data_IF_690214629564
#
_entry.id   IF_690214629564
#
_cell.length_a   1.000
_cell.length_b   1.000
_cell.length_c   1.000
_cell.angle_alpha   90.00
_cell.angle_beta   90.00
_cell.angle_gamma   90.00
#
_symmetry.space_group_name_H-M   'P 1'
#
loop_
_entity.id
_entity.type
_entity.pdbx_description
1 polymer ?
#
# COMPACT_ATOMS: atom_id res chain seq x y z
N UNK A 1 -9.70 -42.39 -51.78
CA UNK A 1 -9.18 -42.55 -49.99
C UNK A 1 -8.54 -40.47 -50.53
N UNK A 2 -8.44 -39.71 -50.24
CA UNK A 2 -8.30 -38.27 -50.24
C UNK A 2 -6.80 -38.28 -50.27
N UNK A 3 -5.98 -37.60 -50.60
CA UNK A 3 -4.32 -37.80 -50.80
C UNK A 3 -4.37 -36.80 -49.37
N UNK A 4 -3.08 -37.28 -49.04
CA UNK A 4 -2.83 -36.45 -47.42
C UNK A 4 -2.76 -35.24 -47.03
N UNK A 5 -2.08 -34.80 -48.37
CA UNK A 5 -2.19 -33.07 -47.68
C UNK A 5 -4.05 -32.45 -47.85
N UNK A 6 -4.61 -33.08 -48.82
CA UNK A 6 -5.90 -32.48 -48.75
C UNK A 6 -6.53 -32.37 -47.14
N UNK A 7 -6.51 -34.15 -46.69
CA UNK A 7 -7.16 -33.95 -45.82
C UNK A 7 -6.50 -33.74 -44.61
N UNK A 8 -5.23 -33.17 -44.82
CA UNK A 8 -4.66 -32.29 -43.57
C UNK A 8 -4.91 -30.86 -43.47
N UNK A 9 -5.38 -30.44 -44.93
CA UNK A 9 -5.55 -29.00 -44.84
C UNK A 9 -7.75 -29.08 -44.78
N UNK A 10 -8.11 -30.20 -45.02
CA UNK A 10 -9.84 -30.17 -44.35
C UNK A 10 -9.91 -30.29 -42.93
N UNK A 11 -8.45 -31.12 -42.14
CA UNK A 11 -9.06 -31.22 -40.23
C UNK A 11 -8.38 -29.77 -40.20
N UNK A 12 -7.39 -29.13 -40.53
CA UNK A 12 -6.65 -27.66 -40.01
C UNK A 12 -7.85 -26.68 -40.46
N UNK A 13 -8.87 -26.80 -41.60
CA UNK A 13 -10.03 -25.63 -41.42
C UNK A 13 -10.90 -26.19 -39.98
N UNK A 14 -11.33 -27.56 -40.24
CA UNK A 14 -12.62 -27.81 -39.45
C UNK A 14 -12.43 -27.36 -37.59
N UNK A 15 -10.92 -27.64 -37.65
CA UNK A 15 -9.97 -26.68 -36.40
C UNK A 15 -10.29 -24.95 -35.93
N UNK A 16 -10.13 -25.32 -37.14
CA UNK A 16 -10.16 -23.55 -37.64
C UNK A 16 -11.37 -22.75 -37.04
N UNK A 17 -12.48 -23.38 -37.57
CA UNK A 17 -13.86 -22.96 -37.64
C UNK A 17 -14.40 -23.38 -36.31
N UNK A 18 -13.86 -24.56 -35.93
CA UNK A 18 -14.09 -24.80 -34.68
C UNK A 18 -13.81 -23.96 -33.64
N UNK A 19 -12.60 -23.20 -33.63
CA UNK A 19 -12.09 -22.51 -32.65
C UNK A 19 -12.50 -21.23 -33.15
N UNK A 20 -12.95 -20.63 -34.28
CA UNK A 20 -13.35 -19.40 -34.21
C UNK A 20 -14.81 -19.29 -33.92
N UNK A 21 -15.59 -20.41 -34.20
CA UNK A 21 -17.17 -20.25 -33.07
C UNK A 21 -17.14 -20.35 -31.98
N UNK A 22 -16.42 -20.95 -31.30
CA UNK A 22 -15.83 -21.25 -30.22
C UNK A 22 -15.64 -19.90 -29.35
N UNK A 23 -14.89 -19.17 -29.71
CA UNK A 23 -14.35 -17.19 -29.80
C UNK A 23 -15.42 -16.68 -29.72
N UNK A 24 -16.35 -16.55 -31.04
CA UNK A 24 -17.56 -15.82 -30.98
C UNK A 24 -18.61 -15.89 -29.94
N UNK A 25 -18.94 -17.22 -29.77
CA UNK A 25 -19.57 -18.01 -28.80
C UNK A 25 -19.37 -17.18 -27.41
N UNK A 26 -17.87 -17.68 -26.97
CA UNK A 26 -17.29 -17.23 -25.74
C UNK A 26 -17.47 -15.33 -25.04
N UNK A 27 -17.45 -15.05 -26.61
CA UNK A 27 -17.81 -12.99 -26.76
C UNK A 27 -18.61 -12.77 -26.32
N UNK A 28 -19.73 -14.14 -26.75
CA UNK A 28 -21.30 -13.40 -26.84
C UNK A 28 -21.75 -13.35 -25.69
N UNK A 29 -20.81 -14.85 -24.48
CA UNK A 29 -21.06 -15.19 -23.10
C UNK A 29 -20.73 -14.04 -22.38
N UNK A 30 -19.40 -13.16 -22.34
CA UNK A 30 -18.68 -12.45 -21.70
C UNK A 30 -19.50 -11.40 -22.46
N UNK A 31 -20.20 -10.66 -23.30
CA UNK A 31 -20.71 -9.42 -23.43
C UNK A 31 -21.89 -10.04 -23.03
N UNK A 32 -23.18 -10.65 -22.77
CA UNK A 32 -24.22 -11.26 -21.60
C UNK A 32 -23.56 -10.84 -20.45
N UNK A 33 -22.88 -11.38 -19.76
CA UNK A 33 -22.45 -11.61 -18.44
C UNK A 33 -22.10 -9.97 -18.04
N UNK A 34 -21.47 -9.06 -19.12
CA UNK A 34 -21.30 -7.37 -18.62
C UNK A 34 -22.65 -6.54 -18.86
N UNK A 35 -23.55 -6.74 -19.67
CA UNK A 35 -24.18 -6.29 -20.28
C UNK A 35 -26.19 -6.39 -19.65
N UNK A 36 -25.91 -8.10 -19.25
CA UNK A 36 -27.62 -8.32 -18.37
C UNK A 36 -26.75 -9.11 -17.14
N UNK A 37 -27.66 -9.98 -16.89
CA UNK A 37 -27.53 -10.25 -15.59
C UNK A 37 -26.43 -11.41 -15.50
N UNK A 38 -25.60 -11.51 -14.89
CA UNK A 38 -24.31 -12.28 -14.72
C UNK A 38 -24.81 -13.85 -14.57
N UNK A 39 -26.15 -14.35 -13.75
CA UNK A 39 -26.64 -15.64 -13.92
C UNK A 39 -26.19 -16.12 -15.54
N UNK A 40 -26.93 -15.48 -16.32
CA UNK A 40 -27.54 -15.71 -17.70
C UNK A 40 -26.42 -15.32 -18.29
N UNK A 41 -25.14 -14.98 -18.27
CA UNK A 41 -23.99 -15.06 -18.82
C UNK A 41 -23.10 -16.46 -18.65
N UNK A 42 -23.35 -16.71 -17.13
CA UNK A 42 -22.85 -18.09 -16.71
C UNK A 42 -23.43 -19.35 -16.96
N UNK A 43 -24.77 -19.14 -17.46
CA UNK A 43 -25.97 -20.22 -17.98
C UNK A 43 -25.66 -20.89 -19.13
N UNK A 44 -25.19 -19.62 -19.66
CA UNK A 44 -25.25 -19.44 -21.56
C UNK A 44 -23.92 -20.37 -21.77
N UNK A 45 -22.64 -19.24 -20.70
CA UNK A 45 -21.57 -20.16 -21.08
C UNK A 45 -21.52 -21.81 -20.87
N UNK A 46 -22.46 -22.06 -19.64
CA UNK A 46 -22.50 -23.75 -19.36
C UNK A 46 -22.90 -24.41 -20.33
N UNK A 47 -24.01 -23.72 -21.36
CA UNK A 47 -24.58 -24.21 -22.32
C UNK A 47 -23.99 -24.50 -23.26
N UNK A 48 -22.87 -23.59 -23.90
CA UNK A 48 -21.75 -23.64 -24.57
C UNK A 48 -20.33 -24.69 -24.23
N UNK A 49 -20.15 -24.75 -22.95
CA UNK A 49 -19.50 -25.62 -23.09
C UNK A 49 -20.04 -27.38 -22.88
N UNK A 50 -21.38 -27.43 -22.62
CA UNK A 50 -22.06 -28.98 -22.68
C UNK A 50 -22.18 -28.93 -24.72
N UNK A 51 -22.24 -27.87 -25.29
CA UNK A 51 -22.61 -28.20 -26.55
C UNK A 51 -21.53 -27.68 -27.15
N UNK A 52 -20.65 -27.58 -27.04
CA UNK A 52 -19.33 -26.86 -28.25
C UNK A 52 -18.08 -28.07 -27.49
N UNK A 53 -17.97 -28.17 -26.23
CA UNK A 53 -16.93 -29.14 -25.66
C UNK A 53 -17.21 -30.47 -25.31
N UNK A 54 -18.15 -30.63 -24.48
CA UNK A 54 -18.79 -31.96 -23.94
C UNK A 54 -19.74 -32.56 -24.96
N UNK A 55 -20.43 -32.20 -25.81
CA UNK A 55 -20.90 -33.08 -26.94
C UNK A 55 -20.09 -33.69 -27.94
N UNK A 56 -19.21 -32.50 -28.55
CA UNK A 56 -18.30 -33.41 -29.29
C UNK A 56 -17.62 -34.50 -29.11
N UNK A 57 -16.91 -34.25 -27.37
CA UNK A 57 -16.17 -35.39 -26.16
C UNK A 57 -16.98 -36.64 -26.47
N UNK A 58 -18.52 -36.41 -25.92
CA UNK A 58 -18.84 -37.95 -26.03
C UNK A 58 -19.46 -38.20 -26.83
N UNK A 59 -19.47 -37.32 -28.23
CA UNK A 59 -19.99 -38.29 -29.52
C UNK A 59 -18.32 -39.10 -29.84
N UNK A 60 -17.30 -38.17 -29.89
CA UNK A 60 -16.01 -38.97 -30.55
C UNK A 60 -16.36 -40.13 -29.26
N UNK A 61 -15.92 -39.93 -27.97
CA UNK A 61 -15.96 -41.55 -27.32
C UNK A 61 -16.83 -42.67 -27.47
N UNK A 62 -17.62 -42.02 -28.01
CA UNK A 62 -19.13 -43.34 -28.32
C UNK A 62 -18.70 -43.94 -29.67
N UNK A 63 -17.89 -42.75 -30.99
CA UNK A 63 -17.64 -43.93 -31.97
C UNK A 63 -16.43 -44.39 -32.01
N UNK A 64 -15.16 -43.91 -30.94
CA UNK A 64 -14.52 -44.92 -30.25
C UNK A 64 -14.54 -46.57 -29.82
N UNK A 65 -15.47 -45.89 -28.59
CA UNK A 65 -15.95 -47.11 -28.31
C UNK A 65 -16.64 -48.18 -29.57
N UNK A 66 -17.23 -47.77 -30.20
CA UNK A 66 -18.14 -48.81 -31.25
C UNK A 66 -16.77 -49.23 -32.35
N UNK A 67 -15.47 -48.55 -32.82
CA UNK A 67 -14.73 -48.97 -33.01
C UNK A 67 -13.08 -48.89 -32.74
N UNK A 68 -13.03 -49.71 -31.37
CA UNK A 68 -11.90 -50.30 -31.02
C UNK A 68 -11.34 -51.39 -31.21
N UNK A 69 -11.27 -51.62 -32.21
CA UNK A 69 -10.53 -52.97 -33.19
C UNK A 69 -10.00 -52.56 -34.44
N UNK A 70 -10.45 -51.10 -34.55
CA UNK A 70 -10.00 -51.19 -35.93
C UNK A 70 -8.91 -49.11 -35.44
N UNK A 71 -8.48 -48.95 -34.07
CA UNK A 71 -7.65 -47.77 -33.82
C UNK A 71 -6.53 -48.40 -33.65
N UNK A 72 -5.28 -48.22 -34.14
CA UNK A 72 -3.67 -48.40 -33.61
C UNK A 72 -3.40 -48.19 -31.68
N UNK A 73 -2.98 -49.23 -31.00
CA UNK A 73 -2.91 -49.14 -29.96
C UNK A 73 -2.06 -47.46 -29.24
N UNK A 74 -1.44 -47.20 -30.51
CA UNK A 74 -0.01 -45.66 -29.72
C UNK A 74 -1.38 -44.60 -30.04
N UNK A 75 -2.03 -44.82 -31.24
CA UNK A 75 -3.45 -43.45 -31.31
C UNK A 75 -4.55 -43.82 -29.69
N UNK A 76 -4.91 -44.97 -29.35
CA UNK A 76 -5.55 -45.45 -28.18
C UNK A 76 -5.04 -43.97 -26.90
N UNK A 77 -3.64 -44.89 -26.47
CA UNK A 77 -2.61 -44.28 -25.73
C UNK A 77 -2.71 -42.87 -25.82
N UNK A 78 -2.70 -42.12 -26.94
CA UNK A 78 -2.21 -40.63 -26.92
C UNK A 78 -3.80 -40.02 -26.71
N UNK A 79 -4.68 -40.94 -26.93
CA UNK A 79 -6.15 -39.81 -27.15
C UNK A 79 -6.66 -39.99 -25.58
N UNK A 80 -6.16 -40.78 -24.66
CA UNK A 80 -6.41 -40.89 -23.41
C UNK A 80 -5.26 -39.87 -22.60
N UNK A 81 -4.03 -40.13 -23.60
CA UNK A 81 -3.01 -39.45 -22.62
C UNK A 81 -2.91 -37.73 -22.36
N UNK A 82 -3.26 -37.57 -24.18
CA UNK A 82 -3.35 -35.76 -23.84
C UNK A 82 -4.56 -35.34 -22.64
N UNK A 83 -5.84 -35.81 -22.76
CA UNK A 83 -6.73 -34.52 -22.28
C UNK A 83 -6.36 -35.19 -20.41
N UNK A 84 -5.67 -36.27 -20.09
CA UNK A 84 -5.29 -36.65 -18.99
C UNK A 84 -4.30 -35.26 -18.20
N UNK A 85 -3.14 -35.51 -18.95
CA UNK A 85 -1.69 -34.84 -19.42
C UNK A 85 -2.91 -33.09 -19.58
N UNK A 86 -3.62 -32.66 -19.77
CA UNK A 86 -4.20 -31.48 -19.56
C UNK A 86 -4.88 -31.17 -18.09
N UNK A 87 -5.47 -31.86 -17.89
CA UNK A 87 -6.04 -32.10 -16.32
C UNK A 87 -5.08 -32.35 -15.06
N UNK A 88 -3.99 -33.04 -15.76
CA UNK A 88 -3.10 -33.01 -14.59
C UNK A 88 -2.05 -31.70 -14.56
N UNK A 89 -1.97 -31.01 -15.62
CA UNK A 89 -1.41 -29.77 -15.60
C UNK A 89 -1.89 -28.87 -15.31
N UNK A 90 -3.64 -28.82 -15.08
CA UNK A 90 -4.37 -27.74 -14.41
C UNK A 90 -4.30 -27.99 -13.65
N UNK A 91 -4.07 -28.93 -12.74
CA UNK A 91 -4.23 -29.30 -11.52
C UNK A 91 -2.79 -28.94 -10.35
N UNK A 92 -1.57 -28.91 -11.42
CA UNK A 92 -0.31 -29.18 -10.71
C UNK A 92 -0.22 -27.11 -10.49
N UNK A 93 0.01 -27.05 -9.48
CA UNK A 93 0.45 -25.34 -9.06
C UNK A 93 0.91 -25.00 -9.33
N UNK A 94 0.69 -23.73 -10.54
CA UNK A 94 2.56 -22.95 -11.16
C UNK A 94 2.88 -22.42 -9.86
N UNK A 95 3.84 -21.98 -10.06
CA UNK A 95 4.58 -20.99 -9.54
C UNK A 95 4.41 -19.39 -10.24
N UNK A 96 4.00 -18.40 -9.33
CA UNK A 96 3.62 -17.30 -9.92
C UNK A 96 3.92 -16.39 -9.63
N UNK A 97 4.48 -15.18 -10.26
CA UNK A 97 4.49 -14.14 -9.77
C UNK A 97 3.81 -13.21 -9.65
N UNK A 98 3.30 -12.43 -8.04
CA UNK A 98 2.94 -11.31 -7.80
C UNK A 98 3.07 -10.08 -8.07
N UNK A 99 2.17 -9.08 -8.40
CA UNK A 99 2.60 -8.04 -8.90
C UNK A 99 1.34 -6.95 -8.01
N UNK A 100 2.20 -5.51 -7.27
CA UNK A 100 1.65 -4.48 -6.81
C UNK A 100 2.25 -3.20 -6.70
N UNK A 101 1.83 -2.26 -6.64
CA UNK A 101 2.77 -1.08 -6.52
C UNK A 101 3.08 -0.91 -5.11
N UNK A 102 4.54 -0.26 -5.51
CA UNK A 102 5.00 -0.23 -4.69
C UNK A 102 6.06 1.02 -3.99
N UNK A 103 6.35 1.67 -3.07
CA UNK A 103 6.78 2.59 -2.67
C UNK A 103 8.08 2.10 -1.71
N UNK A 104 9.54 2.94 -2.04
CA UNK A 104 10.40 2.46 -1.83
C UNK A 104 10.72 4.24 -0.67
N UNK A 105 11.13 3.62 0.22
CA UNK A 105 11.75 4.61 1.48
C UNK A 105 12.39 4.33 2.65
N UNK A 106 12.96 5.00 3.47
CA UNK A 106 13.69 4.58 4.66
C UNK A 106 12.61 4.34 5.69
N UNK A 107 13.05 3.11 6.30
CA UNK A 107 12.10 2.58 7.03
C UNK A 107 11.59 3.32 8.13
N UNK A 108 13.24 3.87 8.80
CA UNK A 108 13.10 4.96 10.00
C UNK A 108 13.10 6.60 9.56
N UNK A 109 12.27 7.23 9.07
CA UNK A 109 12.02 8.37 8.88
C UNK A 109 10.85 9.50 10.30
N UNK A 110 11.25 10.89 9.83
CA UNK A 110 10.40 11.21 10.93
C UNK A 110 10.55 12.60 10.27
N UNK A 111 8.99 13.14 9.98
CA UNK A 111 9.12 14.56 10.13
C UNK A 111 8.60 15.40 11.08
N UNK A 112 9.88 16.62 10.80
CA UNK A 112 9.91 17.64 11.63
C UNK A 112 8.54 18.70 11.44
N UNK A 113 7.37 19.07 12.19
CA UNK A 113 6.80 19.88 11.91
C UNK A 113 6.89 21.07 12.84
N UNK A 114 6.46 22.51 12.61
CA UNK A 114 6.20 23.56 13.52
C UNK A 114 5.05 22.78 14.60
N UNK A 115 5.52 23.10 15.75
CA UNK A 115 4.72 22.89 16.45
C UNK A 115 3.25 23.97 17.21
N UNK A 116 3.90 25.20 16.84
CA UNK A 116 3.24 26.53 16.66
C UNK A 116 3.41 27.66 15.78
N UNK A 117 2.66 28.25 15.79
CA UNK A 117 3.02 29.50 14.99
C UNK A 117 3.54 30.25 15.12
N UNK A 118 4.91 30.72 14.44
CA UNK A 118 6.07 31.56 14.72
C UNK A 118 7.17 31.66 13.88
N UNK A 119 7.91 32.58 14.08
CA UNK A 119 8.62 32.85 13.20
C UNK A 119 10.22 32.04 13.28
N UNK A 120 10.41 31.65 12.45
CA UNK A 120 12.26 31.05 12.00
C UNK A 120 13.24 31.41 12.01
N UNK A 121 13.86 31.22 13.23
CA UNK A 121 15.16 32.34 13.73
C UNK A 121 16.27 31.44 13.01
N UNK A 122 16.42 30.11 12.66
CA UNK A 122 17.34 29.56 12.53
C UNK A 122 16.92 27.96 11.75
N UNK A 123 17.86 27.59 10.65
CA UNK A 123 17.56 26.39 10.16
C UNK A 123 19.10 25.80 10.01
N UNK A 124 18.67 24.38 9.90
CA UNK A 124 19.90 23.23 9.00
C UNK A 124 19.93 23.45 7.99
N UNK A 125 21.11 23.34 7.56
CA UNK A 125 21.06 23.05 5.49
C UNK A 125 21.27 21.49 5.46
N UNK A 126 20.79 21.02 4.47
CA UNK A 126 20.34 19.47 3.88
C UNK A 126 21.77 18.92 4.62
N UNK A 127 21.58 17.71 4.89
CA UNK A 127 22.81 16.48 4.96
C UNK A 127 22.85 15.96 6.25
N UNK A 128 23.67 15.15 6.83
CA UNK A 128 24.09 14.46 7.88
C UNK A 128 23.57 15.49 8.95
N UNK A 129 22.92 14.95 10.16
CA UNK A 129 22.57 15.09 11.63
C UNK A 129 22.90 13.95 12.50
N UNK A 130 23.71 14.81 13.85
CA UNK A 130 23.39 14.23 14.90
C UNK A 130 22.18 13.78 15.91
N UNK A 131 21.87 13.04 16.64
CA UNK A 131 21.13 12.21 17.04
C UNK A 131 20.80 13.89 18.46
N UNK A 132 19.84 14.89 18.67
CA UNK A 132 19.64 15.64 19.19
C UNK A 132 20.41 16.96 19.03
N UNK A 133 20.47 17.07 17.82
CA UNK A 133 21.03 18.28 16.95
C UNK A 133 20.09 19.00 16.95
N UNK A 134 20.45 20.54 17.06
CA UNK A 134 19.32 21.29 16.78
C UNK A 134 19.05 21.82 15.57
N UNK A 135 17.98 21.54 14.84
CA UNK A 135 17.22 21.50 13.25
C UNK A 135 16.61 22.87 12.90
N UNK A 136 15.63 23.34 13.75
CA UNK A 136 14.74 24.43 13.64
C UNK A 136 14.98 25.32 14.75
N UNK A 137 14.92 26.42 14.47
CA UNK A 137 14.58 27.35 16.07
C UNK A 137 13.55 28.07 15.79
N UNK A 138 12.51 27.81 15.98
CA UNK A 138 11.53 29.14 15.94
C UNK A 138 11.01 29.69 17.10
N UNK A 139 10.34 31.11 16.99
CA UNK A 139 10.40 31.91 17.85
C UNK A 139 8.76 32.14 17.92
N UNK A 140 8.12 32.54 18.92
CA UNK A 140 6.73 32.81 18.79
C UNK A 140 6.39 33.83 20.25
N UNK A 141 6.80 35.24 19.39
CA UNK A 141 6.77 36.16 20.59
C UNK A 141 5.28 36.39 21.67
N UNK A 142 4.38 35.79 21.23
CA UNK A 142 2.81 35.41 22.08
C UNK A 142 3.24 34.76 23.23
N UNK A 143 4.23 33.56 22.85
CA UNK A 143 4.25 32.59 23.95
C UNK A 143 5.21 33.19 25.20
N UNK A 144 6.26 34.15 24.27
CA UNK A 144 7.39 34.42 25.40
C UNK A 144 6.72 35.91 26.34
N UNK A 145 5.84 36.48 25.40
CA UNK A 145 5.20 37.45 26.28
C UNK A 145 4.10 37.26 27.30
N UNK A 146 3.22 36.00 27.18
CA UNK A 146 2.47 34.74 27.87
C UNK A 146 3.74 34.31 29.26
N UNK A 147 4.89 34.00 28.75
CA UNK A 147 5.74 33.59 29.92
C UNK A 147 5.61 34.81 30.30
N UNK A 148 6.22 35.61 30.31
CA UNK A 148 6.54 36.89 30.96
C UNK A 148 5.24 37.75 32.15
N UNK A 149 4.38 37.76 31.22
CA UNK A 149 3.10 37.82 32.62
C UNK A 149 2.81 36.61 32.93
N UNK A 150 3.18 36.22 33.52
CA UNK A 150 2.92 34.75 33.83
C UNK A 150 4.16 34.86 35.26
N UNK A 151 5.45 34.85 34.85
CA UNK A 151 6.56 35.66 36.08
C UNK A 151 6.49 36.37 36.39
N UNK A 152 5.88 37.96 35.95
CA UNK A 152 5.32 38.92 36.61
C UNK A 152 4.46 38.98 37.33
N UNK A 153 3.67 38.12 37.37
CA UNK A 153 2.37 37.34 38.15
C UNK A 153 2.97 36.64 39.44
N UNK A 154 3.51 35.85 39.08
CA UNK A 154 4.23 34.79 40.47
C UNK A 154 5.06 35.68 41.15
N UNK A 155 6.17 36.62 40.64
CA UNK A 155 7.23 37.98 41.59
C UNK A 155 6.39 38.59 42.13
N UNK A 156 5.27 39.25 41.87
CA UNK A 156 4.60 39.94 42.67
C UNK A 156 3.65 39.20 44.13
N UNK A 157 3.14 38.32 43.40
CA UNK A 157 2.33 37.36 44.30
C UNK A 157 3.05 37.05 45.53
N UNK A 158 4.53 36.58 45.21
CA UNK A 158 5.69 36.21 46.17
C UNK A 158 6.43 37.25 47.04
N UNK A 159 6.33 38.37 46.39
CA UNK A 159 6.33 40.11 47.50
C UNK A 159 5.47 40.18 48.14
N UNK A 160 4.38 40.04 47.64
CA UNK A 160 3.15 40.25 48.75
C UNK A 160 3.12 38.88 49.85
N UNK A 161 3.44 38.18 49.25
CA UNK A 161 3.79 36.73 50.59
C UNK A 161 4.59 37.14 52.04
N UNK A 162 6.03 37.71 51.42
CA UNK A 162 7.42 37.99 52.42
C UNK A 162 6.46 38.85 52.74
N UNK A 163 5.51 40.10 52.32
CA UNK A 163 5.19 41.07 53.04
C UNK A 163 4.15 40.55 54.14
N UNK A 164 3.52 39.89 54.11
CA UNK A 164 2.43 39.09 55.28
C UNK A 164 3.48 39.03 56.84
N UNK A 165 4.50 38.50 56.65
CA UNK A 165 5.19 37.95 57.58
C UNK A 165 4.70 39.14 58.50
N UNK A 166 4.13 39.04 60.66
CA UNK A 166 4.18 39.36 61.22
C UNK A 166 2.63 40.41 61.24
N UNK A 167 1.80 40.30 60.55
CA UNK A 167 0.20 41.12 60.86
C UNK A 167 -0.58 39.68 61.14
N UNK A 168 -1.96 40.30 62.12
CA UNK A 168 -2.23 39.75 63.34
C UNK A 168 -3.23 38.35 62.19
N UNK A 169 -3.52 39.19 60.97
CA UNK A 169 -4.67 38.20 60.62
C UNK A 169 -4.34 37.80 58.83
N UNK A 170 -2.93 37.48 59.00
CA UNK A 170 -2.01 36.67 57.98
C UNK A 170 -2.50 35.57 57.53
N UNK A 171 -2.40 34.28 58.32
CA UNK A 171 -3.10 33.00 57.60
C UNK A 171 -4.10 33.05 56.92
N UNK A 172 -5.28 33.55 56.64
CA UNK A 172 -6.37 32.95 55.77
C UNK A 172 -5.51 33.56 54.28
N UNK A 173 -4.96 34.63 54.39
CA UNK A 173 -4.46 35.44 53.19
C UNK A 173 -3.43 34.95 52.73
N UNK A 174 -2.25 34.40 53.28
CA UNK A 174 -1.52 33.65 53.04
C UNK A 174 -1.57 32.62 52.49
N UNK A 175 -2.54 31.85 52.89
CA UNK A 175 -2.99 30.54 52.10
C UNK A 175 -4.22 30.84 50.43
N UNK A 176 -4.88 31.83 50.18
CA UNK A 176 -5.10 32.64 49.30
C UNK A 176 -4.35 32.70 48.26
N UNK A 177 -3.31 33.66 48.95
CA UNK A 177 -1.83 34.25 48.07
C UNK A 177 -0.76 33.29 47.64
N UNK A 178 -0.74 31.84 48.39
CA UNK A 178 0.01 30.63 48.42
C UNK A 178 -0.61 30.14 46.58
N UNK A 179 -2.11 29.87 46.72
CA UNK A 179 -2.67 29.13 45.73
C UNK A 179 -2.85 30.09 44.67
N UNK A 180 -2.62 30.94 44.81
CA UNK A 180 -2.68 31.95 43.46
C UNK A 180 -0.67 32.26 42.95
N UNK A 181 -0.22 32.35 43.81
CA UNK A 181 1.36 32.23 43.36
C UNK A 181 1.97 30.75 42.77
N UNK A 182 1.49 29.61 43.38
CA UNK A 182 1.60 28.29 42.75
C UNK A 182 0.63 28.38 41.39
N UNK A 183 -0.41 28.59 41.33
CA UNK A 183 -1.05 28.93 40.21
C UNK A 183 0.03 29.53 38.85
N UNK A 184 0.36 30.84 39.04
CA UNK A 184 1.44 31.38 38.25
C UNK A 184 2.57 30.56 38.26
N UNK A 185 2.93 30.34 39.06
CA UNK A 185 4.16 28.85 39.22
C UNK A 185 4.39 28.07 38.08
N UNK A 186 2.57 27.09 38.42
CA UNK A 186 2.58 26.56 37.27
C UNK A 186 2.47 26.93 35.87
N UNK A 187 1.65 27.68 35.60
CA UNK A 187 1.43 28.59 34.39
C UNK A 187 3.05 28.73 33.50
N UNK A 188 3.93 29.78 34.50
CA UNK A 188 4.99 29.99 34.25
C UNK A 188 5.43 28.81 33.78
N UNK A 189 5.79 27.79 34.46
CA UNK A 189 6.32 26.58 34.05
C UNK A 189 6.29 25.68 32.76
N UNK A 190 4.52 25.52 32.56
CA UNK A 190 3.92 25.08 31.43
C UNK A 190 4.48 26.08 30.11
N UNK A 191 4.23 27.37 29.97
CA UNK A 191 5.29 28.31 29.09
C UNK A 191 6.57 28.14 29.16
N UNK A 192 7.37 27.90 29.98
CA UNK A 192 8.89 27.41 29.98
C UNK A 192 9.23 25.95 29.03
N UNK A 193 8.38 25.17 29.43
CA UNK A 193 8.06 23.87 28.76
C UNK A 193 7.54 23.99 27.27
N UNK A 194 6.74 24.91 26.79
CA UNK A 194 6.10 24.89 25.63
C UNK A 194 7.23 25.87 24.61
N UNK A 195 7.98 26.71 25.13
CA UNK A 195 8.87 27.20 24.37
C UNK A 195 10.11 26.73 24.25
N UNK A 196 10.61 25.21 25.37
CA UNK A 196 12.17 24.70 24.87
C UNK A 196 11.31 23.40 24.05
N UNK A 197 9.86 23.40 23.61
CA UNK A 197 9.71 22.39 22.16
C UNK A 197 9.68 23.32 21.18
N UNK A 198 10.06 24.46 20.96
CA UNK A 198 10.40 25.63 19.77
C UNK A 198 11.51 25.42 19.04
N UNK A 199 12.04 24.94 20.00
CA UNK A 199 13.82 24.00 19.65
C UNK A 199 13.77 22.54 19.11
N UNK A 200 13.75 22.86 17.58
CA UNK A 200 13.51 21.60 16.93
C UNK A 200 14.67 20.59 16.69
N UNK A 201 14.88 19.68 17.25
CA UNK A 201 15.79 18.77 17.23
C UNK A 201 15.92 17.31 16.49
N UNK A 202 16.99 16.47 15.94
CA UNK A 202 17.05 15.29 15.57
C UNK A 202 17.23 14.60 16.18
N UNK A 203 15.73 13.46 16.34
CA UNK A 203 15.15 12.59 17.14
C UNK A 203 16.24 11.00 17.26
N UNK A 204 17.05 11.44 15.97
CA UNK A 204 18.15 10.28 15.79
C UNK A 204 19.14 10.94 14.95
N UNK A 205 20.18 10.00 14.79
CA UNK A 205 21.40 10.37 13.82
C UNK A 205 20.63 9.77 12.31
N UNK A 206 20.89 10.69 11.54
CA UNK A 206 20.77 10.17 10.36
C UNK A 206 20.60 11.15 9.24
N UNK A 207 19.93 11.49 7.94
CA UNK A 207 20.27 12.77 7.18
C UNK A 207 18.87 13.47 7.03
N UNK A 208 19.11 14.85 6.84
CA UNK A 208 17.75 15.23 7.05
C UNK A 208 17.94 15.64 5.12
N UNK A 209 16.53 15.68 4.96
CA UNK A 209 15.92 15.78 3.78
C UNK A 209 14.79 16.87 3.59
N UNK A 210 14.21 16.95 2.49
CA UNK A 210 13.21 17.58 1.83
C UNK A 210 12.88 18.52 2.82
N UNK A 211 13.87 19.72 2.90
CA UNK A 211 13.93 20.81 3.53
C UNK A 211 12.91 21.91 2.37
N UNK A 212 11.84 22.37 2.99
CA UNK A 212 11.06 23.18 2.62
C UNK A 212 11.63 24.39 1.82
N UNK A 213 11.55 24.28 0.22
CA UNK A 213 12.34 25.63 -0.09
C UNK A 213 11.89 26.89 0.15
N UNK A 214 10.90 27.04 0.49
CA UNK A 214 10.09 28.02 1.08
C UNK A 214 11.03 28.61 2.62
N UNK A 215 11.60 27.74 3.38
CA UNK A 215 12.00 28.24 4.63
C UNK A 215 12.83 29.17 4.35
N UNK A 216 13.54 30.11 4.99
CA UNK A 216 14.62 30.97 5.13
C UNK A 216 14.31 31.70 6.85
N UNK A 217 15.61 32.34 7.31
CA UNK A 217 15.75 33.04 8.46
C UNK A 217 14.74 34.37 8.41
N UNK A 218 13.47 34.66 9.19
CA UNK A 218 12.77 35.07 9.40
C UNK A 218 11.48 34.90 8.89
N UNK A 219 11.32 33.84 8.46
CA UNK A 219 10.02 33.55 7.64
C UNK A 219 8.95 33.01 8.73
N UNK A 220 7.61 33.03 8.64
CA UNK A 220 6.60 32.64 9.29
C UNK A 220 5.94 31.24 9.00
N UNK A 221 6.09 30.70 9.84
CA UNK A 221 5.62 29.31 10.20
C UNK A 221 4.20 28.90 10.48
N UNK A 222 3.36 28.38 9.81
CA UNK A 222 1.88 27.61 10.75
C UNK A 222 2.30 26.54 11.37
N UNK A 223 0.97 26.60 12.30
CA UNK A 223 1.26 24.81 13.03
C UNK A 223 0.69 24.11 12.57
N UNK A 224 1.93 22.63 12.77
CA UNK A 224 2.08 21.14 11.96
C UNK A 224 2.26 21.64 10.78
N UNK A 225 2.95 22.80 10.09
CA UNK A 225 3.78 22.94 8.63
C UNK A 225 5.00 22.09 8.74
N UNK A 226 4.95 20.92 7.90
CA UNK A 226 6.02 20.08 7.67
C UNK A 226 7.43 21.26 7.03
N UNK A 227 8.48 21.05 7.74
CA UNK A 227 9.85 21.91 8.01
C UNK A 227 10.54 20.89 6.84
N UNK A 228 11.22 19.44 7.58
CA UNK A 228 11.87 18.74 6.83
C UNK A 228 11.96 17.41 7.14
N UNK A 229 12.35 16.53 6.85
CA UNK A 229 12.20 15.04 6.86
C UNK A 229 13.51 14.79 7.74
N UNK A 230 13.48 13.87 8.62
CA UNK A 230 15.37 13.29 9.09
C UNK A 230 15.01 11.59 8.78
N UNK A 231 16.03 11.08 7.71
CA UNK A 231 16.01 9.68 7.61
C UNK A 231 17.34 8.77 7.80
N UNK A 232 16.84 7.50 8.16
CA UNK A 232 18.34 6.93 8.49
C UNK A 232 18.22 6.07 7.31
N UNK A 233 19.70 6.62 6.61
CA UNK A 233 19.72 6.32 5.72
C UNK A 233 20.63 4.46 5.37
N UNK A 234 20.66 4.01 6.58
CA UNK A 234 20.87 2.53 6.72
C UNK A 234 19.88 1.68 6.42
N UNK A 235 18.58 2.12 6.56
CA UNK A 235 17.83 0.74 6.53
C UNK A 235 16.65 1.45 5.42
N UNK A 236 16.26 0.68 4.21
CA UNK A 236 15.51 1.11 3.38
C UNK A 236 14.06 -0.23 3.25
N UNK A 237 13.15 0.34 2.88
CA UNK A 237 11.97 -0.96 2.44
C UNK A 237 11.12 -0.41 1.87
N UNK A 238 10.47 -1.78 1.28
CA UNK A 238 9.76 -1.79 0.07
C UNK A 238 8.01 -1.82 0.49
N UNK A 239 7.14 -0.92 0.65
CA UNK A 239 5.78 -0.95 1.43
C UNK A 239 4.93 -1.27 -0.16
N UNK A 240 4.86 -2.60 -0.63
CA UNK A 240 3.57 -3.61 -1.66
C UNK A 240 2.30 -3.23 -1.21
N UNK A 241 1.60 -2.77 -2.13
CA UNK A 241 0.05 -2.88 -2.23
C UNK A 241 -0.30 -3.81 -2.88
N UNK A 242 -0.71 -5.29 -2.53
CA UNK A 242 -0.86 -6.38 -2.98
C UNK A 242 -3.08 -6.53 -2.82
N UNK A 243 -3.26 -6.76 -4.08
CA UNK A 243 -4.68 -7.10 -4.11
C UNK A 243 -5.52 -8.26 -2.88
N UNK A 244 -6.65 -8.39 -2.18
CA UNK A 244 -7.14 -9.50 -1.49
C UNK A 244 -6.73 -10.37 -2.44
N UNK A 245 -6.88 -10.90 -3.00
CA UNK A 245 -6.65 -12.01 -4.18
C UNK A 245 -6.11 -12.87 -4.14
N UNK A 246 -4.65 -12.05 -3.75
CA UNK A 246 -3.60 -12.71 -4.13
C UNK A 246 -2.52 -12.72 -2.99
N UNK A 247 -2.87 -11.59 -1.74
CA UNK A 247 -2.10 -12.12 -0.32
C UNK A 247 -1.77 -12.90 0.18
N UNK A 248 -3.03 -14.04 0.00
CA UNK A 248 -2.67 -15.46 0.76
C UNK A 248 -1.61 -16.44 0.29
N UNK A 249 -1.27 -15.76 -0.76
CA UNK A 249 -0.38 -16.38 -1.37
C UNK A 249 1.32 -15.80 -1.14
N UNK A 250 1.59 -14.99 -0.33
CA UNK A 250 2.71 -13.92 0.33
C UNK A 250 3.12 -15.01 1.72
N UNK A 251 3.99 -14.88 1.96
CA UNK A 251 5.11 -15.71 3.02
C UNK A 251 6.02 -14.55 3.50
N UNK A 252 6.11 -13.98 4.86
CA UNK A 252 7.62 -13.53 5.25
C UNK A 252 8.67 -14.64 4.46
N UNK A 253 9.16 -14.02 4.41
CA UNK A 253 10.77 -14.85 3.85
C UNK A 253 10.77 -14.61 2.17
N UNK A 254 9.15 -15.16 1.53
CA UNK A 254 9.73 -14.35 0.14
C UNK A 254 10.18 -13.93 -0.49
N UNK A 255 10.74 -14.18 -1.81
CA UNK A 255 11.92 -13.35 -2.11
C UNK A 255 11.16 -12.09 -3.33
N UNK A 256 11.66 -10.83 -3.15
CA UNK A 256 10.94 -10.07 -4.03
C UNK A 256 11.79 -9.14 -4.35
N UNK A 257 11.62 -8.37 -5.48
CA UNK A 257 12.05 -7.17 -6.25
C UNK A 257 11.37 -6.23 -6.74
N UNK A 258 11.93 -4.90 -6.88
CA UNK A 258 11.52 -3.66 -6.85
C UNK A 258 11.79 -3.23 -7.85
N UNK A 259 10.89 -2.22 -8.90
CA UNK A 259 11.13 -2.10 -10.08
C UNK A 259 10.84 -0.50 -9.98
N UNK A 260 11.91 0.41 -9.69
CA UNK A 260 11.46 1.54 -9.58
C UNK A 260 11.45 2.37 -11.27
N UNK A 261 10.38 2.85 -11.17
CA UNK A 261 9.27 3.80 -12.10
C UNK A 261 10.41 5.10 -12.67
N UNK A 262 10.99 4.78 -13.76
CA UNK A 262 11.30 6.67 -14.05
C UNK A 262 12.98 6.83 -13.55
N UNK A 263 13.37 5.91 -12.70
CA UNK A 263 14.96 6.22 -12.67
C UNK A 263 15.93 4.61 -12.76
N UNK A 264 17.13 5.42 -12.67
CA UNK A 264 18.63 4.54 -13.20
C UNK A 264 18.64 3.49 -12.03
N UNK A 265 17.89 3.54 -10.85
CA UNK A 265 18.20 2.59 -9.92
C UNK A 265 18.71 1.45 -9.82
N UNK A 266 18.03 0.82 -10.88
CA UNK A 266 18.33 -1.12 -11.55
C UNK A 266 16.93 -1.23 -10.78
N UNK A 267 17.20 -2.59 -10.63
CA UNK A 267 16.43 -3.47 -9.79
C UNK A 267 16.72 -4.07 -8.27
N UNK A 268 15.90 -3.45 -7.73
CA UNK A 268 16.33 -3.71 -5.86
C UNK A 268 15.63 -5.02 -5.65
N UNK A 269 16.65 -5.95 -4.99
CA UNK A 269 16.31 -6.93 -4.25
C UNK A 269 15.60 -7.04 -2.64
N UNK A 270 14.81 -7.67 -2.34
CA UNK A 270 14.79 -7.74 -1.10
C UNK A 270 13.60 -9.12 -0.78
N UNK A 271 13.10 -9.36 0.47
CA UNK A 271 12.28 -10.42 0.81
C UNK A 271 11.46 -9.39 1.81
N UNK A 272 10.02 -10.22 1.58
CA UNK A 272 9.27 -10.05 2.76
C UNK A 272 9.12 -10.31 4.00
N UNK A 273 8.98 -9.14 5.03
CA UNK A 273 9.37 -9.62 5.96
C UNK A 273 7.83 -9.53 6.82
N UNK A 274 6.92 -8.42 6.27
CA UNK A 274 5.86 -8.52 7.29
C UNK A 274 4.29 -8.57 5.95
N UNK A 275 3.41 -9.11 5.96
CA UNK A 275 2.27 -8.97 5.61
C UNK A 275 1.20 -8.21 6.48
N UNK A 276 0.52 -7.48 6.53
CA UNK A 276 -0.32 -6.92 7.50
C UNK A 276 -2.07 -7.99 7.46
N UNK A 277 -1.97 -7.38 8.28
CA UNK A 277 -3.61 -8.94 8.70
C UNK A 277 -4.65 -8.07 8.22
N UNK A 278 -4.66 -6.51 7.95
CA UNK A 278 -5.75 -5.39 7.60
C UNK A 278 -4.99 -5.23 6.09
N UNK A 279 -6.56 -4.68 5.95
CA UNK A 279 -6.71 -4.06 4.68
C UNK A 279 -6.15 -2.35 4.91
N UNK A 280 -5.56 -1.85 3.69
CA UNK A 280 -5.21 -0.81 3.75
C UNK A 280 -6.62 0.44 3.06
N UNK A 281 -6.77 1.23 3.99
CA UNK A 281 -7.65 2.12 4.54
C UNK A 281 -7.27 3.79 3.73
N UNK A 282 -6.04 3.77 3.50
CA UNK A 282 -5.81 5.16 2.92
C UNK A 282 -4.15 4.65 2.04
N UNK A 283 -3.24 5.12 0.86
CA UNK A 283 -2.29 5.46 0.51
C UNK A 283 -1.33 6.26 1.31
N UNK A 284 -0.54 5.98 1.37
CA UNK A 284 0.67 6.65 2.53
C UNK A 284 1.10 7.49 1.96
N UNK A 285 1.43 7.72 0.14
CA UNK A 285 1.67 7.97 -0.64
C UNK A 285 1.43 8.67 -1.98
N UNK A 286 1.05 10.06 -2.39
CA UNK A 286 -0.20 10.80 -2.95
C UNK A 286 0.34 9.58 -4.25
N UNK A 287 1.52 9.95 -4.75
CA UNK A 287 2.31 9.40 -5.90
C UNK A 287 1.68 7.59 -6.28
N UNK A 288 1.44 6.89 -5.41
CA UNK A 288 1.15 5.90 -5.83
C UNK A 288 -0.55 5.92 -6.57
N UNK A 289 -1.80 7.07 -5.92
CA UNK A 289 -2.73 7.07 -6.64
C UNK A 289 -2.44 7.45 -8.24
N UNK A 290 -3.04 6.60 -8.96
CA UNK A 290 -3.34 6.61 -10.45
C UNK A 290 -3.57 8.13 -11.31
N UNK A 291 -4.12 9.10 -9.67
CA UNK A 291 -4.99 10.71 -10.41
C UNK A 291 -3.18 11.10 -10.85
N UNK A 292 -2.43 10.92 -9.71
CA UNK A 292 -0.87 11.61 -9.45
C UNK A 292 0.02 10.52 -10.67
N UNK A 293 -0.35 9.83 -11.05
CA UNK A 293 0.81 8.50 -11.83
C UNK A 293 1.35 7.51 -11.75
N UNK A 294 0.67 7.44 -10.58
CA UNK A 294 0.76 5.87 -9.97
C UNK A 294 0.12 4.40 -10.22
N UNK A 295 -0.49 3.47 -9.24
CA UNK A 295 -0.99 2.48 -10.35
C UNK A 295 -2.29 2.19 -9.63
N UNK A 296 -2.33 2.38 -8.53
CA UNK A 296 -3.82 2.51 -7.52
C UNK A 296 -4.83 3.17 -7.78
N UNK A 297 -6.35 2.63 -8.55
CA UNK A 297 -6.94 3.65 -8.70
C UNK A 297 -7.83 3.68 -7.04
N UNK A 298 -8.06 5.32 -7.12
CA UNK A 298 -8.64 5.93 -5.64
C UNK A 298 -10.33 6.66 -5.82
N UNK A 299 -10.96 6.55 -4.86
CA UNK A 299 -12.08 7.44 -4.40
C UNK A 299 -11.42 8.78 -4.10
N UNK A 300 -12.11 9.52 -4.67
CA UNK A 300 -11.94 10.95 -3.78
C UNK A 300 -11.80 10.61 -2.28
N UNK A 301 -11.68 11.43 -1.46
CA UNK A 301 -12.19 11.36 0.28
C UNK A 301 -13.45 12.33 0.37
N UNK A 302 -13.27 11.46 1.17
CA UNK A 302 -15.10 12.34 1.78
C UNK A 302 -14.63 13.68 2.95
N UNK A 303 -13.33 13.44 2.97
CA UNK A 303 -12.51 14.89 3.72
C UNK A 303 -12.20 15.92 2.81
N UNK A 304 -11.54 16.36 1.76
CA UNK A 304 -11.17 17.13 1.21
C UNK A 304 -9.57 17.61 1.02
N UNK A 305 -9.19 16.63 1.75
CA UNK A 305 -7.49 16.35 1.87
C UNK A 305 -7.45 15.40 0.88
N UNK A 306 -5.73 15.86 0.36
CA UNK A 306 -5.50 15.29 -0.43
C UNK A 306 -4.32 13.96 -0.19
N UNK A 307 -4.80 14.16 1.33
CA UNK A 307 -3.98 12.72 1.80
C UNK A 307 -5.08 11.49 2.55
N UNK A 308 -6.24 11.81 2.41
CA UNK A 308 -7.51 10.63 2.47
C UNK A 308 -7.67 9.80 1.21
N UNK A 309 -7.36 9.91 0.84
CA UNK A 309 -7.28 9.10 -0.59
C UNK A 309 -7.72 7.50 -0.40
N UNK A 310 -8.69 6.57 -0.76
CA UNK A 310 -8.99 5.54 -0.37
C UNK A 310 -9.18 4.42 -1.27
N UNK A 311 -7.92 3.44 -1.39
CA UNK A 311 -7.96 2.96 -2.77
C UNK A 311 -9.81 2.56 -3.37
N UNK A 312 -9.77 1.98 -4.42
CA UNK A 312 -11.17 1.21 -4.73
C UNK A 312 -11.10 0.07 -4.19
N UNK A 313 -10.37 -0.78 -4.43
CA UNK A 313 -9.76 -1.97 -4.15
C UNK A 313 -9.49 -2.40 -3.23
N UNK A 314 -9.69 -3.73 -1.90
CA UNK A 314 -9.26 -4.04 -1.15
C UNK A 314 -7.68 -4.39 -0.90
N UNK A 315 -6.69 -3.93 -0.69
CA UNK A 315 -5.59 -3.89 -0.94
C UNK A 315 -4.59 -4.36 0.42
N UNK A 316 -3.75 -4.58 0.83
CA UNK A 316 -3.14 -5.42 1.58
C UNK A 316 -1.77 -4.79 1.41
N UNK A 317 -0.75 -4.23 2.83
CA UNK A 317 0.13 -3.69 2.61
C UNK A 317 1.40 -4.99 2.81
N UNK A 318 2.34 -5.20 2.38
CA UNK A 318 3.65 -6.29 2.25
C UNK A 318 4.68 -5.43 2.36
N UNK A 319 5.27 -5.70 3.57
CA UNK A 319 6.63 -4.67 4.06
C UNK A 319 7.88 -5.39 3.20
N UNK A 320 8.67 -4.89 2.62
CA UNK A 320 9.75 -6.04 2.03
C UNK A 320 11.12 -4.79 1.90
N UNK A 321 11.84 -6.13 3.19
CA UNK A 321 13.41 -5.24 3.52
C UNK A 321 14.15 -6.02 2.12
N UNK A 322 15.34 -4.97 1.81
CA UNK A 322 15.92 -4.51 0.83
C UNK A 322 17.00 -5.34 1.34
N UNK A 323 17.99 -6.39 0.20
CA UNK A 323 19.07 -7.25 0.64
C UNK A 323 20.39 -6.00 0.41
N UNK A 324 20.17 -5.08 -0.51
CA UNK A 324 21.03 -4.22 -0.77
C UNK A 324 20.87 -3.07 -0.23
N UNK A 325 21.49 -1.95 -0.27
CA UNK A 325 20.85 -0.24 -0.10
C UNK A 325 21.06 -0.12 -1.10
N UNK A 326 20.14 0.74 -1.87
CA UNK A 326 19.48 1.86 -3.15
C UNK A 326 21.09 2.53 -3.35
N UNK A 327 21.33 2.53 -4.71
CA UNK A 327 22.56 3.96 -4.70
C UNK A 327 22.51 5.24 -4.38
N UNK A 328 21.07 5.47 -4.56
CA UNK A 328 20.82 7.20 -4.08
C UNK A 328 19.25 6.92 -3.30
N UNK A 329 19.78 7.79 -2.20
CA UNK A 329 19.39 8.02 -0.93
C UNK A 329 17.59 8.61 -1.47
N UNK A 330 17.14 7.75 -2.24
CA UNK A 330 15.44 8.85 -2.81
C UNK A 330 14.22 7.64 -2.72
N UNK A 331 13.10 8.48 -1.89
CA UNK A 331 12.29 8.21 -2.03
C UNK A 331 11.73 7.74 -3.94
N UNK A 332 11.29 6.55 -4.06
CA UNK A 332 10.77 5.95 -5.69
C UNK A 332 9.05 5.09 -5.52
N UNK A 333 8.59 5.67 -6.63
CA UNK A 333 7.71 4.35 -6.57
C UNK A 333 7.89 3.28 -8.09
N UNK A 334 7.33 2.77 -7.94
CA UNK A 334 7.65 1.48 -8.82
C UNK A 334 6.46 0.30 -8.71
N UNK A 335 7.00 -0.67 -9.46
CA UNK A 335 6.39 -2.23 -9.23
C UNK A 335 7.51 -2.63 -8.61
N UNK A 336 6.49 -3.80 -7.80
CA UNK A 336 6.72 -4.91 -6.94
C UNK A 336 6.52 -6.00 -7.16
N UNK A 337 7.45 -6.93 -7.50
CA UNK A 337 6.87 -8.25 -7.79
C UNK A 337 7.82 -9.26 -6.86
N UNK A 338 6.79 -10.27 -6.06
CA UNK A 338 7.06 -11.33 -5.11
C UNK A 338 6.70 -13.11 -5.66
N UNK A 339 7.78 -13.51 -4.82
CA UNK A 339 7.13 -14.71 -5.53
C UNK A 339 5.97 -15.45 -5.07
N UNK A 340 5.09 -15.77 -5.23
CA UNK A 340 3.85 -16.41 -4.37
C UNK A 340 3.61 -17.93 -4.35
N UNK A 341 3.07 -18.41 -3.73
CA UNK A 341 2.63 -19.93 -3.48
C UNK A 341 1.74 -19.74 -4.94
N UNK A 342 2.54 -20.91 -5.28
CA UNK A 342 2.03 -21.67 -6.95
C UNK A 342 0.25 -21.92 -6.63
N UNK A 343 -0.56 -21.65 -7.71
CA UNK A 343 -2.47 -21.91 -7.94
C UNK A 343 -2.07 -22.72 -9.07
N UNK A 344 -3.06 -23.93 -9.16
CA UNK A 344 -3.46 -24.19 -9.80
C UNK A 344 -4.84 -23.96 -10.38
N UNK A 345 -4.66 -23.63 -12.27
CA UNK A 345 -5.48 -22.41 -12.97
C UNK A 345 -7.00 -23.48 -12.45
N UNK A 346 -7.22 -24.89 -12.62
CA UNK A 346 -8.33 -25.58 -12.80
C UNK A 346 -9.21 -25.06 -11.43
N UNK A 347 -9.05 -25.66 -10.32
CA UNK A 347 -9.59 -25.11 -9.20
C UNK A 347 -9.77 -23.66 -9.28
N UNK A 348 -8.78 -23.11 -9.32
CA UNK A 348 -9.48 -21.47 -9.20
C UNK A 348 -10.13 -21.32 -10.03
N UNK A 349 -10.17 -21.37 -11.49
CA UNK A 349 -11.33 -21.22 -12.34
C UNK A 349 -12.89 -21.93 -11.81
N UNK A 350 -12.83 -23.35 -11.30
CA UNK A 350 -13.51 -23.73 -10.93
C UNK A 350 -14.63 -22.83 -9.52
N UNK A 351 -13.40 -22.69 -8.79
CA UNK A 351 -14.04 -21.54 -7.45
C UNK A 351 -14.44 -20.13 -7.77
N UNK A 352 -13.75 -19.57 -9.50
CA UNK A 352 -14.46 -18.20 -9.19
C UNK A 352 -15.94 -18.34 -10.06
N UNK A 353 -16.40 -19.30 -10.82
CA UNK A 353 -17.52 -19.63 -11.36
C UNK A 353 -18.70 -20.00 -10.07
N UNK A 354 -17.96 -20.69 -9.05
CA UNK A 354 -18.67 -21.58 -7.80
C UNK A 354 -19.11 -19.89 -7.34
N UNK A 355 -18.36 -19.11 -7.08
CA UNK A 355 -18.14 -17.54 -5.82
C UNK A 355 -19.35 -16.87 -6.85
N UNK A 356 -19.10 -16.79 -8.23
CA UNK A 356 -20.32 -15.98 -9.03
C UNK A 356 -21.58 -16.26 -8.50
N UNK A 357 -21.81 -18.07 -9.17
CA UNK A 357 -22.80 -18.84 -8.92
C UNK A 357 -23.52 -18.48 -7.13
N UNK A 358 -22.72 -18.58 -6.52
CA UNK A 358 -23.38 -18.39 -4.71
C UNK A 358 -23.79 -16.67 -4.54
N UNK A 359 -22.93 -15.73 -5.29
CA UNK A 359 -23.28 -14.38 -5.39
C UNK A 359 -24.41 -14.03 -5.51
N UNK A 360 -24.56 -14.71 -7.05
CA UNK A 360 -25.87 -14.34 -7.77
C UNK A 360 -26.97 -14.62 -7.69
N UNK A 361 -26.64 -15.94 -6.55
CA UNK A 361 -28.24 -16.85 -6.30
C UNK A 361 -28.93 -16.41 -4.42
N UNK A 362 -28.00 -15.60 -4.43
CA UNK A 362 -28.59 -14.58 -3.11
C UNK A 362 -28.71 -15.38 -1.86
N UNK A 363 -27.69 -16.57 -2.12
CA UNK A 363 -27.17 -16.81 -0.75
C UNK A 363 -25.74 -16.66 0.23
#
# INVERSE_FOLDING_TARGET
PLPARVRTALIGFALLTWLYRLGVFIGIAVAVYYMFFKALGILLFIVEIGWFIVRPVVTELREWRARQDAIPPLRKRAMVALPLMLLVAGLIPWPGSLSGAGWLHAERQHLIHAPLAGRLLGLTEPGPVHAGQRLFEVESPELQLSMHRADGQRESRKRELAGLAGLPDGEQRRAQLQGQYDKYAAEAGAFRDELARLQLTAPFSGLLVDVDPGLAAGVWVAPRQTLATVIDPGSWIVEAFIPEADVDRIRPGDAARFYPAGQPLGVLRGRVMEVDSTRSTTLPHPGLDASTGGQIPTHPGQSGSPSSRSPREALYRVRIQLEEQPAAAQVAIGETRMAGEGRAWLPTAVNRILAVGVREMGF
#
